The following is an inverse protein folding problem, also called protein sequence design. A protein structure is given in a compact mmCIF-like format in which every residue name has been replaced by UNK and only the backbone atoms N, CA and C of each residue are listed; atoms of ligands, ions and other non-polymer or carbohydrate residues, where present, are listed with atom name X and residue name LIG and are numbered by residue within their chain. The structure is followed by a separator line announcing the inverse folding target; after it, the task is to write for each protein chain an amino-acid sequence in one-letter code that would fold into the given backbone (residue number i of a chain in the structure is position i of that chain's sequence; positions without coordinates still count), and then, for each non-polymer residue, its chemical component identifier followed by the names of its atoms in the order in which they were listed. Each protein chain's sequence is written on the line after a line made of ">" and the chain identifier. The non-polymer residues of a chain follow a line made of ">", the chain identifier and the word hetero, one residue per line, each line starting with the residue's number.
data_IF_761999172989
#
_entry.id   IF_761999172989
#
_cell.length_a   1.000
_cell.length_b   1.000
_cell.length_c   1.000
_cell.angle_alpha   90.00
_cell.angle_beta   90.00
_cell.angle_gamma   90.00
#
_symmetry.space_group_name_H-M   'P 1'
#
loop_
_entity.id
_entity.type
_entity.pdbx_description
1 polymer ?
#
# COMPACT_ATOMS: atom_id res chain seq x y z
N UNK A 1 -28.10 16.43 12.18
CA UNK A 1 -28.36 14.90 11.74
C UNK A 1 -27.55 15.61 10.58
N UNK A 2 -27.93 15.43 9.49
CA UNK A 2 -27.95 14.80 7.98
C UNK A 2 -26.38 15.53 7.66
N UNK A 3 -26.09 17.08 8.18
CA UNK A 3 -24.94 18.03 8.01
C UNK A 3 -23.81 17.10 8.46
N UNK A 4 -24.16 16.24 9.48
CA UNK A 4 -23.03 15.29 10.18
C UNK A 4 -22.74 14.12 9.53
N UNK A 5 -23.25 13.42 8.33
CA UNK A 5 -22.94 12.45 7.73
C UNK A 5 -24.12 11.08 8.79
N UNK A 6 -25.31 11.65 9.35
CA UNK A 6 -26.15 11.12 10.31
C UNK A 6 -27.29 11.20 9.59
N UNK A 7 -28.08 10.09 8.81
CA UNK A 7 -29.24 9.96 8.47
C UNK A 7 -30.39 9.42 8.87
N UNK A 8 -31.12 10.18 9.66
CA UNK A 8 -32.09 9.46 10.87
C UNK A 8 -33.41 9.41 9.86
N UNK A 9 -33.55 8.31 9.79
CA UNK A 9 -34.98 7.53 9.07
C UNK A 9 -35.90 7.40 9.73
N UNK A 10 -36.07 7.36 10.81
CA UNK A 10 -37.32 7.91 12.19
C UNK A 10 -37.08 8.77 12.67
N UNK A 11 -38.11 10.00 12.81
CA UNK A 11 -37.46 11.21 13.34
C UNK A 11 -37.81 10.87 14.97
N UNK A 12 -38.40 9.63 15.70
CA UNK A 12 -38.36 9.44 17.08
C UNK A 12 -36.90 8.74 17.53
N UNK A 13 -35.92 8.40 16.46
CA UNK A 13 -35.06 7.89 16.58
C UNK A 13 -33.33 9.21 16.66
N UNK A 14 -34.15 10.19 16.83
CA UNK A 14 -33.04 11.36 16.82
C UNK A 14 -33.13 11.78 18.08
N UNK A 15 -33.94 11.43 19.29
CA UNK A 15 -33.80 11.75 20.27
C UNK A 15 -33.07 10.54 21.24
N UNK A 16 -33.02 9.47 20.46
CA UNK A 16 -32.24 7.97 21.24
C UNK A 16 -30.87 7.72 21.40
N UNK A 17 -30.20 8.51 20.91
CA UNK A 17 -28.69 8.88 20.95
C UNK A 17 -28.33 9.50 22.24
N UNK A 18 -28.88 10.20 22.78
CA UNK A 18 -28.51 11.06 24.17
C UNK A 18 -28.68 10.60 24.76
N UNK A 19 -29.29 9.01 25.27
CA UNK A 19 -29.35 8.29 26.18
C UNK A 19 -28.59 7.25 26.54
N UNK A 20 -28.03 6.88 25.10
CA UNK A 20 -27.36 5.78 25.06
C UNK A 20 -26.21 5.48 25.96
N UNK A 21 -26.20 4.52 26.69
CA UNK A 21 -25.01 4.43 27.52
C UNK A 21 -24.17 3.18 26.99
N UNK A 22 -24.57 2.52 26.15
CA UNK A 22 -23.72 1.20 25.08
C UNK A 22 -23.64 1.77 23.83
N UNK A 23 -22.47 1.31 22.72
CA UNK A 23 -22.35 1.19 21.94
C UNK A 23 -21.78 0.14 20.95
N UNK A 24 -22.59 -0.56 20.58
CA UNK A 24 -21.58 -1.87 19.89
C UNK A 24 -21.54 -0.95 18.17
N UNK A 25 -20.29 -1.44 18.00
CA UNK A 25 -19.95 -1.33 16.78
C UNK A 25 -19.34 -1.90 15.92
N UNK A 26 -19.35 -2.57 14.78
CA UNK A 26 -18.55 -3.34 14.01
C UNK A 26 -17.17 -2.74 13.56
N UNK A 27 -16.42 -3.65 13.74
CA UNK A 27 -14.82 -3.48 13.79
C UNK A 27 -14.51 -3.00 12.35
N UNK A 28 -15.17 -3.83 10.84
CA UNK A 28 -14.58 -3.97 9.58
C UNK A 28 -15.15 -2.64 9.11
N UNK A 29 -14.80 -1.78 8.53
CA UNK A 29 -15.65 -0.63 7.58
C UNK A 29 -16.53 0.47 8.48
N UNK A 30 -16.64 0.20 9.77
CA UNK A 30 -17.00 1.37 10.58
C UNK A 30 -15.77 1.87 11.63
N UNK A 31 -15.01 0.96 12.14
CA UNK A 31 -13.92 1.72 12.73
C UNK A 31 -12.65 1.72 12.30
N UNK A 32 -12.86 0.91 11.32
CA UNK A 32 -11.30 0.78 10.53
C UNK A 32 -11.87 1.55 8.82
N UNK A 33 -11.30 1.66 8.02
CA UNK A 33 -11.55 2.40 7.02
C UNK A 33 -11.36 1.00 6.49
N UNK A 34 -11.41 -0.34 6.54
CA UNK A 34 -11.19 -1.19 5.39
C UNK A 34 -9.85 -1.51 5.04
N UNK A 35 -9.03 -0.47 4.71
CA UNK A 35 -7.39 -0.09 4.29
C UNK A 35 -6.31 -1.06 4.50
N UNK A 36 -6.17 -1.96 4.54
CA UNK A 36 -5.08 -2.54 4.88
C UNK A 36 -3.71 -2.06 4.39
N UNK A 37 -2.60 -1.80 5.25
CA UNK A 37 -1.41 -1.55 4.66
C UNK A 37 -0.38 -2.93 5.26
N UNK A 38 0.58 -2.32 5.13
CA UNK A 38 1.89 -3.13 5.25
C UNK A 38 3.04 -2.04 6.48
N UNK A 39 2.88 -2.63 7.40
CA UNK A 39 3.17 -1.78 8.43
C UNK A 39 4.63 -2.43 8.84
N UNK A 40 5.47 -3.67 8.86
CA UNK A 40 6.46 -4.18 8.65
C UNK A 40 6.67 -5.14 7.96
N UNK A 41 7.85 -5.01 7.76
CA UNK A 41 8.49 -6.20 6.42
C UNK A 41 10.02 -6.62 7.36
N UNK A 42 9.88 -8.22 7.10
CA UNK A 42 10.87 -8.56 7.89
C UNK A 42 11.32 -9.68 6.74
N UNK A 43 13.45 -9.72 6.43
CA UNK A 43 13.88 -10.29 5.86
C UNK A 43 15.06 -11.10 6.42
N UNK A 44 15.23 -12.50 6.06
CA UNK A 44 16.72 -12.95 6.55
C UNK A 44 17.76 -12.15 6.38
N UNK A 45 18.69 -11.94 7.43
CA UNK A 45 19.77 -10.91 7.44
C UNK A 45 21.07 -12.24 6.50
N UNK A 46 21.97 -11.44 6.73
CA UNK A 46 23.24 -11.93 5.37
C UNK A 46 23.73 -12.84 6.99
N UNK A 47 23.93 -13.15 7.45
CA UNK A 47 23.83 -14.64 8.87
C UNK A 47 23.21 -14.74 9.58
N UNK A 48 23.19 -16.50 9.06
CA UNK A 48 22.04 -17.25 9.57
C UNK A 48 21.11 -16.94 11.29
N UNK A 49 20.30 -16.86 11.04
CA UNK A 49 19.52 -16.76 12.75
C UNK A 49 19.38 -15.16 12.77
N UNK A 50 19.89 -14.65 11.73
CA UNK A 50 19.38 -12.76 11.96
C UNK A 50 18.10 -12.55 11.57
N UNK A 51 17.62 -12.11 11.63
CA UNK A 51 16.37 -11.61 10.83
C UNK A 51 16.28 -9.87 11.16
N UNK A 52 15.83 -9.37 9.41
CA UNK A 52 16.00 -7.87 9.53
C UNK A 52 14.55 -7.16 9.61
N UNK A 53 14.13 -6.35 9.95
CA UNK A 53 12.82 -6.00 10.20
C UNK A 53 13.14 -4.41 9.57
N UNK A 54 12.40 -4.36 8.63
CA UNK A 54 11.46 -2.39 8.14
C UNK A 54 10.89 -2.31 8.85
N UNK A 55 10.54 -1.23 9.17
CA UNK A 55 9.18 -0.47 9.61
C UNK A 55 9.10 0.56 8.31
N UNK A 56 7.73 0.32 8.14
CA UNK A 56 6.73 1.01 6.90
C UNK A 56 5.77 1.81 7.45
N UNK A 57 5.75 2.93 6.95
CA UNK A 57 4.87 4.04 7.42
C UNK A 57 3.73 4.33 6.03
N UNK A 58 2.92 5.06 6.27
CA UNK A 58 1.86 5.26 4.97
C UNK A 58 0.37 4.07 5.16
N UNK A 59 -0.47 5.17 5.45
CA UNK A 59 -1.98 4.24 5.70
C UNK A 59 -2.98 4.35 4.28
N UNK A 60 -2.35 4.76 3.29
CA UNK A 60 -3.24 4.75 2.47
C UNK A 60 -2.74 4.11 0.71
N UNK A 61 -3.45 3.36 0.19
CA UNK A 61 -3.09 2.56 -1.41
C UNK A 61 -2.35 3.54 -1.76
N UNK A 62 -1.78 5.18 -1.85
CA UNK A 62 -0.76 5.44 -2.35
C UNK A 62 0.67 4.35 -2.49
N UNK A 63 0.71 4.51 -3.41
CA UNK A 63 2.31 3.79 -3.97
C UNK A 63 3.78 5.49 -3.09
N UNK A 64 3.32 6.32 -3.09
CA UNK A 64 3.74 7.92 -2.09
C UNK A 64 3.64 7.92 -1.24
N UNK A 65 2.79 7.16 -0.63
CA UNK A 65 2.07 7.81 0.91
C UNK A 65 3.16 6.74 1.83
N UNK A 66 4.02 7.55 2.37
CA UNK A 66 5.06 6.92 3.59
C UNK A 66 6.12 6.29 3.35
N UNK A 67 7.28 5.99 4.15
CA UNK A 67 8.66 5.62 3.63
C UNK A 67 8.49 4.20 4.92
N UNK A 68 9.56 3.62 3.77
CA UNK A 68 10.42 2.31 4.38
C UNK A 68 11.77 2.95 4.89
N UNK A 69 11.21 2.30 6.44
CA UNK A 69 12.59 2.57 7.11
C UNK A 69 14.01 2.06 7.47
N UNK A 70 15.10 2.15 7.73
CA UNK A 70 16.10 1.23 7.63
C UNK A 70 16.54 0.27 6.48
N UNK A 71 15.79 0.59 5.55
CA UNK A 71 16.17 0.07 4.05
C UNK A 71 17.38 0.49 3.43
N UNK A 72 18.00 -0.92 2.93
CA UNK A 72 19.37 -0.76 2.92
C UNK A 72 19.47 0.28 1.77
N UNK A 73 20.32 1.59 1.67
CA UNK A 73 20.58 2.66 0.68
C UNK A 73 21.64 1.52 -0.18
N UNK A 74 21.29 1.69 -1.63
CA UNK A 74 22.43 1.01 -2.30
C UNK A 74 22.02 -0.13 -3.01
N UNK A 75 22.55 -0.82 -2.16
CA UNK A 75 21.87 -2.47 -3.02
C UNK A 75 20.89 -3.01 -1.93
N UNK A 76 19.95 -3.95 -2.63
CA UNK A 76 18.98 -4.55 -2.45
C UNK A 76 19.59 -6.26 -2.26
N UNK A 77 19.67 -7.19 -0.91
CA UNK A 77 19.90 -8.21 -1.02
C UNK A 77 18.73 -9.37 -1.99
N UNK A 78 19.83 -10.50 -2.25
CA UNK A 78 18.71 -11.30 -3.02
C UNK A 78 17.96 -11.85 -2.37
N UNK A 79 17.79 -11.88 -0.90
CA UNK A 79 17.12 -12.64 0.09
C UNK A 79 15.48 -11.36 -0.22
N UNK A 80 15.88 -10.38 0.04
CA UNK A 80 14.72 -9.00 -0.19
C UNK A 80 14.46 -8.94 -2.07
N UNK A 81 15.04 -9.27 -2.94
CA UNK A 81 14.42 -9.37 -3.74
C UNK A 81 13.64 -10.46 -4.42
N UNK A 82 14.21 -11.48 -3.41
CA UNK A 82 13.22 -12.96 -4.09
C UNK A 82 11.91 -12.61 -2.88
N UNK A 83 11.66 -12.15 -2.36
CA UNK A 83 10.79 -11.60 -1.36
C UNK A 83 9.71 -10.62 -2.43
N UNK A 84 10.10 -9.49 -3.09
CA UNK A 84 9.53 -9.16 -3.64
C UNK A 84 9.03 -9.42 -4.73
N UNK A 85 9.81 -10.42 -5.47
CA UNK A 85 9.63 -10.97 -7.04
C UNK A 85 8.43 -12.06 -6.27
N UNK A 86 8.94 -12.86 -5.15
CA UNK A 86 7.65 -13.74 -4.58
C UNK A 86 6.09 -13.15 -4.61
N UNK A 87 6.12 -11.21 -3.90
CA UNK A 87 4.97 -11.19 -3.59
C UNK A 87 4.67 -10.43 -4.64
N UNK A 88 5.35 -10.06 -5.32
CA UNK A 88 4.68 -9.76 -7.28
C UNK A 88 3.76 -10.44 -8.11
N UNK A 89 4.55 -12.08 -8.17
CA UNK A 89 3.99 -12.87 -8.99
C UNK A 89 3.30 -13.39 -8.38
N UNK A 90 2.57 -13.90 -6.33
CA UNK A 90 1.52 -14.27 -5.60
C UNK A 90 0.93 -13.50 -5.42
N UNK A 91 0.41 -12.25 -5.95
CA UNK A 91 -0.57 -11.93 -6.04
C UNK A 91 -1.54 -11.27 -7.44
N UNK A 92 -2.90 -11.51 -6.81
CA UNK A 92 -3.99 -11.44 -8.25
C UNK A 92 -4.97 -10.04 -7.63
N UNK A 93 -4.29 -9.12 -6.57
CA UNK A 93 -4.63 -8.34 -6.50
C UNK A 93 -4.13 -7.06 -7.70
N UNK A 94 -4.97 -5.77 -7.68
CA UNK A 94 -4.96 -4.54 -8.42
C UNK A 94 -5.36 -3.30 -7.98
N UNK A 95 -4.48 -2.20 -7.77
CA UNK A 95 -4.78 -1.13 -7.13
C UNK A 95 -4.90 0.39 -8.30
N UNK A 96 -6.36 0.60 -8.80
CA UNK A 96 -6.32 1.31 -9.81
C UNK A 96 -6.69 2.60 -9.14
N UNK A 97 -6.47 4.08 -9.85
CA UNK A 97 -6.46 5.44 -9.49
C UNK A 97 -7.58 5.56 -10.02
N UNK A 98 -8.92 6.04 -8.97
CA UNK A 98 -10.14 6.65 -9.59
C UNK A 98 -10.91 8.10 -8.83
N UNK A 99 -10.93 8.91 -9.90
CA UNK A 99 -11.75 9.87 -8.87
C UNK A 99 -11.33 10.59 -8.06
N UNK A 100 -9.75 10.55 -7.81
CA UNK A 100 -8.68 11.11 -6.70
C UNK A 100 -8.41 10.36 -5.41
N UNK A 101 -9.18 9.20 -5.47
CA UNK A 101 -9.07 7.81 -4.52
C UNK A 101 -8.20 6.59 -5.26
N UNK A 102 -7.44 5.96 -4.06
CA UNK A 102 -7.23 4.64 -4.52
C UNK A 102 -7.99 3.81 -4.04
N UNK A 103 -8.36 2.34 -5.58
CA UNK A 103 -9.89 1.77 -5.34
C UNK A 103 -8.72 0.27 -5.24
N UNK A 104 -8.66 -0.27 -4.13
CA UNK A 104 -8.24 -1.65 -4.04
C UNK A 104 -9.17 -2.53 -5.15
N UNK A 105 -8.84 -3.96 -5.63
CA UNK A 105 -9.80 -4.48 -6.53
C UNK A 105 -8.65 -6.36 -5.77
N UNK A 106 -9.73 -6.98 -5.65
CA UNK A 106 -8.96 -8.63 -5.01
C UNK A 106 -9.20 -8.45 -3.49
N UNK A 107 -8.11 -9.33 -2.78
CA UNK A 107 -7.96 -9.29 -1.36
C UNK A 107 -7.45 -7.74 -0.53
N UNK A 108 -7.96 -7.52 0.24
CA UNK A 108 -6.92 -6.13 0.77
C UNK A 108 -5.45 -6.54 1.21
N UNK A 109 -5.79 -7.70 1.79
CA UNK A 109 -3.91 -7.90 1.98
C UNK A 109 -3.12 -7.88 1.12
N UNK A 110 -3.60 -8.78 -0.02
CA UNK A 110 -2.74 -8.51 -1.17
C UNK A 110 -2.81 -7.18 -2.24
N UNK A 111 -3.70 -6.29 -1.78
CA UNK A 111 -3.83 -5.19 -2.17
C UNK A 111 -2.39 -3.87 -1.51
N UNK A 112 -2.61 -4.65 -0.19
CA UNK A 112 -1.39 -4.17 0.72
C UNK A 112 -0.03 -4.29 0.04
N UNK A 113 0.20 -5.36 -0.25
CA UNK A 113 1.42 -5.88 -0.40
C UNK A 113 1.60 -5.50 -1.90
N UNK A 114 1.00 -5.27 -3.10
CA UNK A 114 1.08 -4.39 -4.03
C UNK A 114 1.09 -3.48 -3.85
N UNK A 115 0.74 -2.35 -3.12
CA UNK A 115 1.60 -1.05 -3.37
C UNK A 115 2.41 -1.02 -2.48
N UNK A 116 2.69 -1.80 -1.44
CA UNK A 116 4.31 -1.52 -0.89
C UNK A 116 5.61 -2.40 -2.15
N UNK A 117 5.24 -3.26 -2.63
CA UNK A 117 5.92 -3.72 -3.86
C UNK A 117 6.32 -2.46 -4.80
N UNK A 118 5.32 -1.97 -5.22
CA UNK A 118 5.41 -0.62 -6.06
C UNK A 118 6.30 0.37 -5.63
N UNK A 119 6.21 0.56 -4.52
CA UNK A 119 7.11 1.65 -3.71
C UNK A 119 8.60 1.47 -3.01
N UNK A 120 8.38 -0.05 -3.86
CA UNK A 120 10.40 -1.08 -3.02
C UNK A 120 10.58 -0.68 -5.02
N UNK A 121 9.60 -0.94 -5.88
CA UNK A 121 10.77 -1.35 -7.19
C UNK A 121 10.69 0.66 -7.84
N UNK A 122 9.98 1.56 -7.52
CA UNK A 122 10.72 2.74 -7.37
C UNK A 122 11.64 3.26 -6.86
N UNK A 123 11.75 2.70 -6.02
CA UNK A 123 13.59 2.70 -4.57
C UNK A 123 14.21 1.86 -5.24
N UNK A 124 14.34 1.34 -6.75
CA UNK A 124 15.22 0.13 -7.04
C UNK A 124 15.12 0.82 -8.45
N UNK A 125 14.46 1.49 -9.22
CA UNK A 125 14.53 1.92 -10.44
C UNK A 125 15.60 3.38 -10.00
N UNK A 126 14.97 4.06 -8.82
CA UNK A 126 15.86 5.32 -8.71
C UNK A 126 16.98 5.17 -8.69
N UNK A 127 17.51 4.00 -7.66
CA UNK A 127 18.79 3.44 -7.84
C UNK A 127 19.67 2.65 -9.06
N UNK A 128 19.07 1.87 -10.25
CA UNK A 128 18.95 1.66 -11.25
C UNK A 128 19.73 2.95 -11.96
N UNK A 129 19.13 3.96 -12.22
CA UNK A 129 19.14 5.30 -12.79
C UNK A 129 20.72 5.41 -12.82
N UNK A 130 21.12 5.55 -11.31
CA UNK A 130 22.55 6.20 -11.36
C UNK A 130 23.30 5.18 -11.71
N UNK A 131 23.42 3.56 -12.27
CA UNK A 131 24.12 3.05 -12.20
C UNK A 131 24.71 2.43 -13.64
N UNK A 132 23.46 1.73 -14.79
CA UNK A 132 23.30 1.23 -15.79
C UNK A 132 22.35 1.03 -16.57
N UNK A 133 22.18 1.92 -18.21
CA UNK A 133 21.80 1.76 -19.59
C UNK A 133 20.04 1.20 -19.36
N UNK A 134 19.58 2.79 -19.77
CA UNK A 134 18.28 2.87 -20.40
C UNK A 134 17.53 2.15 -21.11
N UNK A 135 18.02 1.09 -21.75
CA UNK A 135 16.90 0.88 -22.99
C UNK A 135 16.60 -0.53 -22.58
N UNK A 136 16.24 -1.50 -22.03
CA UNK A 136 16.33 -2.82 -21.55
C UNK A 136 15.30 -2.38 -20.71
N UNK A 137 14.83 -1.76 -19.80
CA UNK A 137 13.93 -1.72 -19.06
C UNK A 137 12.55 -0.61 -19.44
N UNK A 138 12.95 -0.18 -20.31
CA UNK A 138 11.98 0.68 -20.89
C UNK A 138 11.04 0.10 -21.90
N UNK A 139 11.50 -1.06 -22.18
CA UNK A 139 10.64 -2.07 -23.15
C UNK A 139 9.98 -3.13 -22.35
N UNK A 140 9.94 -3.51 -21.40
CA UNK A 140 9.21 -4.49 -20.28
C UNK A 140 8.51 -3.46 -19.72
N UNK A 141 8.20 -2.35 -19.33
CA UNK A 141 7.84 -1.77 -18.16
C UNK A 141 6.63 -0.24 -18.30
N UNK A 142 7.43 0.19 -19.93
CA UNK A 142 7.06 1.23 -20.93
C UNK A 142 5.47 1.63 -20.85
N UNK A 143 4.99 -0.05 -21.38
CA UNK A 143 3.35 0.36 -21.47
C UNK A 143 2.53 0.56 -19.98
N UNK A 144 2.82 -0.29 -19.03
CA UNK A 144 2.69 0.04 -17.39
C UNK A 144 2.85 1.65 -16.70
N UNK A 145 3.64 1.73 -16.94
CA UNK A 145 3.95 3.54 -16.47
C UNK A 145 3.68 4.78 -17.15
N UNK A 146 3.03 4.40 -18.45
CA UNK A 146 1.93 5.24 -19.49
C UNK A 146 0.73 5.72 -19.16
N UNK A 147 -0.01 4.08 -17.84
CA UNK A 147 -0.77 4.40 -17.50
C UNK A 147 -0.97 4.68 -16.22
N UNK A 148 -0.07 4.96 -15.65
CA UNK A 148 0.36 6.06 -14.01
C UNK A 148 0.09 7.10 -14.49
N UNK A 149 0.03 7.59 -15.58
CA UNK A 149 0.19 9.49 -15.93
C UNK A 149 2.09 10.17 -15.43
N UNK A 150 2.91 8.83 -15.94
CA UNK A 150 4.09 9.71 -15.78
C UNK A 150 4.38 10.41 -17.24
N UNK A 151 4.00 11.37 -17.58
CA UNK A 151 4.72 12.06 -19.04
C UNK A 151 5.86 12.77 -18.25
N UNK A 152 7.07 12.13 -18.72
CA UNK A 152 8.34 12.50 -18.70
C UNK A 152 8.72 13.70 -19.72
N UNK A 153 8.70 15.16 -19.65
CA UNK A 153 9.58 16.26 -20.46
C UNK A 153 10.39 15.98 -19.80
#
# INVERSE_FOLDING_TARGET
>A
MAAKNALVRKLPSAETPGCTTVICSDKTGTLTTNQMSVSKLAAIGDAPGKVRSFKVDGTSHDSHDGKIYYWPVGRMDANLEMIAKVAAVCNDASVSHYSNQYVSTGMPTEAALKVRIDTVHAILSFLEFHSVNLRIWWCLLGPQLNNLGYSYH
#
